data_IF_445087568551
#
_entry.id   IF_445087568551
#
_cell.length_a   1.000
_cell.length_b   1.000
_cell.length_c   1.000
_cell.angle_alpha   90.00
_cell.angle_beta   90.00
_cell.angle_gamma   90.00
#
_symmetry.space_group_name_H-M   'P 1'
#
loop_
_entity.id
_entity.type
_entity.pdbx_description
1 polymer ?
#
# COMPACT_ATOMS: atom_id res chain seq x y z
N UNK A 1 49.41 -15.93 22.35
CA UNK A 1 49.15 -15.99 21.07
C UNK A 1 48.01 -14.51 21.08
N UNK A 2 48.51 -13.12 21.24
CA UNK A 2 47.29 -11.96 21.44
C UNK A 2 46.96 -12.05 20.35
N UNK A 3 45.41 -12.05 20.63
CA UNK A 3 44.10 -11.45 19.43
C UNK A 3 45.11 -10.05 19.12
N UNK A 4 44.76 -9.81 17.70
CA UNK A 4 45.59 -8.70 17.28
C UNK A 4 44.15 -6.54 18.11
N UNK A 5 44.67 -5.85 18.00
CA UNK A 5 43.26 -4.90 19.00
C UNK A 5 42.19 -5.31 17.87
N UNK A 6 41.48 -5.06 18.63
CA UNK A 6 40.13 -4.43 17.46
C UNK A 6 40.36 -3.50 17.04
N UNK A 7 40.17 -2.97 16.08
CA UNK A 7 40.31 -1.85 15.84
C UNK A 7 38.94 -0.70 15.44
N UNK A 8 38.99 -0.34 16.74
CA UNK A 8 37.66 0.95 16.91
C UNK A 8 37.09 1.16 16.00
N UNK A 9 35.87 -0.07 15.39
CA UNK A 9 35.07 0.34 14.58
C UNK A 9 34.55 2.20 14.64
N UNK A 10 34.77 2.64 13.54
CA UNK A 10 34.63 4.28 14.08
C UNK A 10 32.78 4.14 14.17
N UNK A 11 32.67 4.68 15.50
CA UNK A 11 31.20 4.99 15.55
C UNK A 11 30.36 6.07 15.33
N UNK A 12 31.24 6.94 14.82
CA UNK A 12 30.02 7.74 14.14
C UNK A 12 29.68 7.97 13.02
N UNK A 13 28.91 7.70 12.54
CA UNK A 13 28.41 7.76 10.92
C UNK A 13 28.99 9.09 10.27
N UNK A 14 30.10 8.64 9.38
CA UNK A 14 30.56 9.37 8.85
C UNK A 14 29.42 10.85 7.62
N UNK A 15 29.53 12.01 7.92
CA UNK A 15 28.93 13.01 7.75
C UNK A 15 28.94 12.79 5.71
N UNK A 16 27.94 12.65 5.21
CA UNK A 16 28.25 12.84 4.06
C UNK A 16 28.45 14.45 3.54
N UNK A 17 29.23 14.10 2.70
CA UNK A 17 29.55 15.81 2.12
C UNK A 17 28.13 16.42 1.91
N UNK A 18 28.66 17.61 2.13
CA UNK A 18 27.11 18.55 1.96
C UNK A 18 27.03 18.65 0.27
N UNK A 19 25.44 18.42 -0.14
CA UNK A 19 25.47 18.71 -1.23
C UNK A 19 25.35 20.54 -1.50
N UNK A 20 25.63 20.91 -2.85
CA UNK A 20 25.66 22.13 -3.43
C UNK A 20 24.18 22.44 -3.55
N UNK A 21 23.76 23.65 -2.85
CA UNK A 21 22.24 23.82 -3.28
C UNK A 21 21.60 23.83 -4.17
N UNK A 22 22.01 24.17 -5.66
CA UNK A 22 21.52 23.99 -6.82
C UNK A 22 21.40 22.48 -7.12
N UNK A 23 22.09 21.84 -6.59
CA UNK A 23 21.87 20.34 -6.87
C UNK A 23 20.79 19.36 -6.04
N UNK A 24 20.61 19.88 -4.94
CA UNK A 24 19.30 19.75 -4.04
C UNK A 24 17.83 20.42 -4.76
N UNK A 25 18.18 21.63 -4.97
CA UNK A 25 17.07 22.59 -5.47
C UNK A 25 16.41 22.00 -6.91
N UNK A 26 17.59 21.50 -8.02
CA UNK A 26 17.07 20.76 -9.09
C UNK A 26 16.43 19.37 -9.16
N UNK A 27 17.06 18.38 -7.59
CA UNK A 27 16.32 16.98 -7.89
C UNK A 27 15.04 17.58 -6.82
N UNK A 28 14.39 18.38 -6.02
CA UNK A 28 13.27 18.94 -5.78
C UNK A 28 12.38 19.26 -6.29
N UNK A 29 12.61 19.84 -7.17
CA UNK A 29 11.84 20.69 -9.25
C UNK A 29 11.53 19.02 -9.25
N UNK A 30 12.64 18.27 -10.23
CA UNK A 30 12.32 17.20 -10.71
C UNK A 30 11.91 15.85 -9.73
N UNK A 31 11.46 16.23 -8.59
CA UNK A 31 10.69 15.16 -7.44
C UNK A 31 9.62 15.43 -7.73
N UNK A 32 9.45 16.96 -7.67
CA UNK A 32 8.02 17.85 -7.61
C UNK A 32 7.15 17.40 -8.60
N UNK A 33 7.72 17.71 -10.08
CA UNK A 33 6.75 17.77 -11.29
C UNK A 33 6.74 15.98 -11.66
N UNK A 34 7.70 15.28 -11.10
CA UNK A 34 7.19 13.62 -11.19
C UNK A 34 6.37 13.31 -10.50
N UNK A 35 6.39 14.05 -9.07
CA UNK A 35 5.07 13.47 -7.90
C UNK A 35 3.69 14.74 -8.80
N UNK A 36 3.90 15.17 -9.17
CA UNK A 36 2.50 16.07 -9.69
C UNK A 36 2.20 15.36 -10.95
N UNK A 37 2.76 14.31 -11.81
CA UNK A 37 2.47 14.09 -13.08
C UNK A 37 1.80 12.68 -12.47
N UNK A 38 2.49 11.57 -11.32
CA UNK A 38 1.86 10.89 -10.16
C UNK A 38 0.36 11.04 -9.97
N UNK A 39 0.36 12.05 -9.46
CA UNK A 39 -1.03 12.67 -8.98
C UNK A 39 -2.54 12.74 -9.84
N UNK A 40 -2.02 13.38 -11.03
CA UNK A 40 -2.71 13.34 -12.37
C UNK A 40 -3.16 12.24 -12.84
N UNK A 41 -2.18 11.46 -13.38
CA UNK A 41 -2.04 9.85 -13.89
C UNK A 41 -3.04 8.63 -12.89
N UNK A 42 -2.87 7.72 -13.52
CA UNK A 42 -2.89 5.97 -12.76
C UNK A 42 -1.64 5.96 -12.49
N UNK A 43 -0.84 6.40 -12.02
CA UNK A 43 0.78 6.34 -11.85
C UNK A 43 0.30 6.54 -10.02
N UNK A 44 -0.67 6.82 -9.42
CA UNK A 44 -0.49 7.26 -7.82
C UNK A 44 0.22 6.03 -6.96
N UNK A 45 0.05 4.99 -7.54
CA UNK A 45 1.17 4.05 -6.35
C UNK A 45 2.33 4.42 -6.60
N UNK A 46 3.21 4.85 -7.48
CA UNK A 46 4.68 5.58 -6.95
C UNK A 46 4.96 6.99 -6.16
N UNK A 47 3.79 7.78 -5.76
CA UNK A 47 3.84 8.90 -5.19
C UNK A 47 4.56 8.82 -3.79
N UNK A 48 4.02 7.93 -3.27
CA UNK A 48 4.80 7.76 -1.72
C UNK A 48 5.85 7.54 -1.85
N UNK A 49 6.70 6.55 -2.82
CA UNK A 49 7.76 6.00 -2.94
C UNK A 49 8.72 7.42 -3.38
N UNK A 50 8.55 8.10 -4.30
CA UNK A 50 8.75 9.25 -5.06
C UNK A 50 9.49 10.06 -3.85
N UNK A 51 8.12 10.38 -2.59
CA UNK A 51 8.13 11.31 -1.59
C UNK A 51 9.44 10.70 -0.85
N UNK A 52 9.90 9.29 -0.01
CA UNK A 52 10.66 8.59 0.32
C UNK A 52 11.86 8.84 -0.46
N UNK A 53 11.60 8.62 -1.37
CA UNK A 53 13.28 8.71 -2.11
C UNK A 53 13.67 10.15 -2.21
N UNK A 54 13.36 11.16 -2.30
CA UNK A 54 13.29 12.53 -2.13
C UNK A 54 13.87 12.78 -0.68
N UNK A 55 13.00 12.14 0.16
CA UNK A 55 13.63 12.41 1.25
C UNK A 55 15.05 11.62 2.28
N UNK A 56 15.13 10.82 1.81
CA UNK A 56 16.46 10.13 1.38
C UNK A 56 17.37 10.72 1.04
N UNK A 57 17.11 11.38 0.17
CA UNK A 57 18.51 11.98 -0.84
C UNK A 57 18.74 13.16 -0.68
N UNK A 58 17.42 13.84 -0.31
CA UNK A 58 17.86 15.19 0.05
C UNK A 58 17.21 16.33 1.21
N UNK A 59 16.95 14.99 2.56
CA UNK A 59 16.67 15.43 3.33
C UNK A 59 15.07 15.67 3.65
N UNK A 60 14.30 15.48 4.93
CA UNK A 60 12.97 15.72 5.20
C UNK A 60 12.33 16.97 4.89
N UNK A 61 13.07 18.05 5.08
CA UNK A 61 12.64 19.46 4.41
C UNK A 61 12.32 19.12 2.60
N UNK A 62 13.14 19.09 2.13
CA UNK A 62 12.80 19.07 0.44
C UNK A 62 11.71 17.88 0.25
N UNK A 63 11.55 16.81 0.87
CA UNK A 63 10.03 16.14 0.60
C UNK A 63 9.26 17.20 0.74
N UNK A 64 9.20 17.87 2.18
CA UNK A 64 7.85 18.46 1.95
C UNK A 64 7.70 19.61 1.26
N UNK A 65 8.93 19.90 0.73
CA UNK A 65 8.86 21.16 -0.33
C UNK A 65 8.16 20.64 -2.07
N UNK A 66 8.82 19.28 -2.10
CA UNK A 66 8.34 18.46 -3.38
C UNK A 66 7.40 18.32 -3.40
N UNK A 67 6.75 17.79 -2.27
CA UNK A 67 5.05 17.24 -2.22
C UNK A 67 4.63 19.02 -2.08
N UNK A 68 4.54 19.59 -1.83
CA UNK A 68 3.94 21.18 -1.73
C UNK A 68 3.58 21.41 -3.34
N UNK A 69 5.07 21.85 -4.18
CA UNK A 69 5.00 21.99 -5.31
C UNK A 69 4.50 21.07 -6.32
N UNK A 70 4.56 20.01 -6.02
CA UNK A 70 3.52 19.02 -6.54
C UNK A 70 1.98 18.72 -6.81
N UNK A 71 1.51 19.12 -5.23
CA UNK A 71 0.28 19.56 -5.21
C UNK A 71 -0.17 20.84 -6.10
N UNK A 72 0.44 22.15 -6.12
CA UNK A 72 0.31 22.95 -6.41
C UNK A 72 0.26 23.06 -8.04
N UNK A 73 1.37 22.00 -8.40
CA UNK A 73 1.36 21.79 -10.05
C UNK A 73 -0.27 21.12 -10.30
N UNK A 74 -0.36 20.11 -9.40
CA UNK A 74 -1.68 19.24 -9.99
C UNK A 74 -2.57 20.29 -9.19
N UNK A 75 -2.67 21.00 -8.42
CA UNK A 75 -3.99 21.42 -8.37
C UNK A 75 -4.41 22.78 -9.89
N UNK A 76 -2.94 23.63 -9.94
CA UNK A 76 -3.26 24.20 -11.55
C UNK A 76 -3.21 23.69 -12.95
N UNK A 77 -2.85 22.57 -13.11
CA UNK A 77 -3.78 21.07 -14.05
C UNK A 77 -5.22 21.15 -13.84
N UNK A 78 -5.48 20.74 -12.72
CA UNK A 78 -6.81 20.31 -12.30
C UNK A 78 -7.42 22.12 -12.67
N UNK A 79 -7.66 23.33 -12.57
CA UNK A 79 -7.89 24.20 -12.69
C UNK A 79 -8.13 24.83 -14.48
N UNK A 80 -6.59 24.17 -14.77
CA UNK A 80 -6.66 24.24 -16.62
C UNK A 80 -7.61 23.21 -16.85
N UNK A 81 -7.56 22.26 -16.86
CA UNK A 81 -8.43 21.10 -17.25
C UNK A 81 -9.80 21.40 -17.48
N UNK A 82 -10.78 22.28 -19.03
CA UNK A 82 -12.28 22.65 -18.93
C UNK A 82 -12.50 20.90 -19.07
N UNK A 83 -14.08 21.28 -18.02
CA UNK A 83 -14.95 19.96 -17.96
C UNK A 83 -16.12 20.58 -18.14
N UNK A 84 -16.94 20.26 -18.95
CA UNK A 84 -18.80 20.27 -19.85
C UNK A 84 -19.50 19.55 -18.50
N UNK A 85 -18.88 18.42 -17.88
CA UNK A 85 -19.93 17.43 -16.98
C UNK A 85 -20.12 18.21 -15.62
N UNK A 86 -21.46 18.60 -15.30
CA UNK A 86 -21.98 18.87 -13.95
C UNK A 86 -21.29 18.17 -12.80
N UNK A 87 -20.53 19.28 -12.03
CA UNK A 87 -20.17 18.96 -10.90
C UNK A 87 -18.56 17.92 -11.01
N UNK A 88 -17.78 17.73 -12.69
CA UNK A 88 -17.14 17.18 -12.41
C UNK A 88 -15.51 18.11 -12.12
N UNK A 89 -15.88 19.48 -12.13
CA UNK A 89 -14.96 20.11 -11.18
C UNK A 89 -14.51 19.90 -9.23
N UNK A 90 -16.15 20.07 -9.23
CA UNK A 90 -15.87 19.61 -7.73
C UNK A 90 -15.23 17.92 -7.32
N UNK A 91 -15.62 16.93 -8.29
CA UNK A 91 -14.99 16.07 -8.30
C UNK A 91 -13.59 15.77 -8.07
N UNK A 92 -13.17 16.88 -9.65
CA UNK A 92 -11.66 16.46 -9.47
C UNK A 92 -10.60 17.28 -8.16
N UNK A 93 -11.74 18.19 -8.35
CA UNK A 93 -11.09 19.09 -6.86
C UNK A 93 -10.92 18.29 -5.51
N UNK A 94 -12.29 17.41 -5.33
CA UNK A 94 -12.01 16.86 -3.98
C UNK A 94 -11.33 14.98 -3.86
N UNK A 95 -11.11 14.64 -4.98
CA UNK A 95 -9.89 13.77 -5.61
C UNK A 95 -8.69 13.99 -5.37
N UNK A 96 -8.92 15.26 -5.61
CA UNK A 96 -6.91 16.03 -5.37
C UNK A 96 -6.86 16.13 -3.66
N UNK A 97 -7.89 16.97 -3.35
CA UNK A 97 -8.02 17.13 -1.56
C UNK A 97 -7.75 15.31 -1.20
N UNK A 98 -8.54 13.98 -1.65
CA UNK A 98 -8.47 12.85 -0.86
C UNK A 98 -6.72 12.66 -1.29
N UNK A 99 -6.14 12.42 -2.32
CA UNK A 99 -5.12 12.34 -2.76
C UNK A 99 -3.95 13.13 -1.79
N UNK A 100 -4.23 14.30 -1.41
CA UNK A 100 -3.17 15.17 -0.76
C UNK A 100 -3.36 14.59 1.00
N UNK A 101 -4.79 14.29 1.14
CA UNK A 101 -4.73 13.89 2.67
C UNK A 101 -4.54 12.69 2.97
N UNK A 102 -5.29 11.55 2.21
CA UNK A 102 -5.13 10.43 2.20
C UNK A 102 -4.00 9.98 1.85
N UNK A 103 -2.82 10.23 1.14
CA UNK A 103 -1.54 9.54 0.51
C UNK A 103 -0.25 10.47 0.94
N UNK A 104 -0.59 11.78 0.26
CA UNK A 104 0.63 12.69 0.57
C UNK A 104 0.74 12.86 2.05
N UNK A 105 0.32 13.19 2.45
CA UNK A 105 0.48 14.04 3.87
C UNK A 105 0.66 12.28 4.52
N UNK A 106 -0.09 11.04 4.59
CA UNK A 106 0.81 9.91 5.34
C UNK A 106 2.11 9.79 5.15
N UNK A 107 2.38 9.62 4.11
CA UNK A 107 3.49 9.61 3.27
C UNK A 107 4.49 10.68 4.37
N UNK A 108 4.56 11.59 4.34
CA UNK A 108 5.55 12.92 4.83
C UNK A 108 5.33 12.58 6.36
N UNK A 109 4.15 12.28 7.26
CA UNK A 109 4.49 11.69 8.58
C UNK A 109 4.94 10.44 8.83
N UNK A 110 4.81 9.50 8.01
CA UNK A 110 6.06 8.38 8.01
C UNK A 110 7.09 8.35 8.11
N UNK A 111 7.83 9.69 7.34
CA UNK A 111 9.07 9.60 7.28
C UNK A 111 10.27 9.62 8.58
N UNK A 112 9.55 9.87 9.89
CA UNK A 112 10.66 9.35 10.67
C UNK A 112 10.74 8.09 11.28
N UNK A 113 9.11 7.26 10.90
CA UNK A 113 9.35 5.77 11.43
C UNK A 113 10.19 4.80 10.40
N UNK A 114 10.18 5.45 9.40
CA UNK A 114 10.81 4.95 7.97
C UNK A 114 12.25 5.00 8.22
N UNK A 115 12.65 6.38 8.67
CA UNK A 115 14.12 6.59 8.48
C UNK A 115 14.55 5.79 10.44
N UNK A 116 13.85 5.58 11.32
CA UNK A 116 14.28 4.76 12.41
C UNK A 116 14.30 3.55 12.29
N UNK A 117 13.90 2.91 10.50
CA UNK A 117 14.06 1.12 10.28
C UNK A 117 12.90 0.42 11.07
N UNK A 118 11.78 1.42 10.97
CA UNK A 118 10.67 0.34 11.75
C UNK A 118 10.31 -0.34 10.99
N UNK A 119 9.36 -1.52 11.82
CA UNK A 119 8.81 -2.74 10.95
C UNK A 119 8.05 -1.89 9.87
N UNK A 120 8.08 -3.01 8.79
CA UNK A 120 7.14 -2.31 7.67
C UNK A 120 5.47 -3.07 7.94
N UNK A 121 5.08 -4.13 8.76
CA UNK A 121 3.78 -3.86 9.21
C UNK A 121 3.32 -2.46 10.09
N UNK A 122 4.40 -1.77 10.69
CA UNK A 122 4.20 -0.90 11.86
C UNK A 122 4.32 0.32 11.36
N UNK A 123 4.97 0.39 10.09
CA UNK A 123 4.96 1.70 9.13
C UNK A 123 3.70 1.31 7.84
N UNK A 124 3.12 0.83 7.63
CA UNK A 124 1.81 0.49 6.98
C UNK A 124 0.71 0.69 7.87
N UNK A 125 0.65 0.14 8.69
CA UNK A 125 -0.76 0.36 9.77
C UNK A 125 -0.78 2.06 9.71
N UNK A 126 0.62 2.89 10.51
CA UNK A 126 0.57 4.11 10.17
C UNK A 126 0.37 5.09 9.22
N UNK A 127 0.60 4.59 7.98
CA UNK A 127 0.43 5.35 6.71
C UNK A 127 -1.49 4.93 6.49
N UNK A 128 -1.72 3.49 7.44
CA UNK A 128 -3.35 3.39 6.39
C UNK A 128 -4.25 4.06 7.65
N UNK A 129 -4.04 4.17 8.36
CA UNK A 129 -5.08 5.10 9.47
C UNK A 129 -4.96 6.49 9.51
N UNK A 130 -3.46 7.03 9.08
CA UNK A 130 -3.53 7.99 8.40
C UNK A 130 -4.51 8.49 7.25
N UNK A 131 -4.66 7.57 6.40
CA UNK A 131 -5.29 7.68 4.90
C UNK A 131 -6.67 7.62 5.24
N UNK A 132 -7.10 6.83 6.03
CA UNK A 132 -9.00 6.66 6.62
C UNK A 132 -8.99 7.56 7.03
N UNK A 133 -7.98 8.62 7.77
CA UNK A 133 -8.53 9.84 8.86
C UNK A 133 -8.44 10.83 7.37
N UNK A 134 -7.71 11.37 6.72
CA UNK A 134 -7.64 11.83 5.33
C UNK A 134 -8.76 11.52 4.66
N UNK A 135 -9.30 10.63 3.75
CA UNK A 135 -10.56 10.16 3.06
C UNK A 135 -11.38 10.65 4.07
N UNK A 136 -11.69 10.93 5.65
CA UNK A 136 -13.00 10.99 6.41
C UNK A 136 -12.95 12.54 6.56
N UNK A 137 -11.62 13.33 6.80
CA UNK A 137 -11.41 14.73 6.57
C UNK A 137 -12.15 15.07 4.98
N UNK A 138 -11.29 14.45 3.74
CA UNK A 138 -11.76 14.94 2.60
C UNK A 138 -13.69 15.43 2.73
N UNK A 139 -14.19 13.98 2.94
CA UNK A 139 -15.61 14.16 3.17
C UNK A 139 -16.48 15.33 3.42
N UNK A 140 -16.01 15.33 5.17
CA UNK A 140 -16.56 16.19 6.05
C UNK A 140 -16.27 17.39 4.90
N UNK A 141 -14.62 17.98 4.91
CA UNK A 141 -14.81 19.30 4.05
C UNK A 141 -15.31 19.56 2.78
N UNK A 142 -15.82 18.46 2.25
CA UNK A 142 -16.29 18.39 0.79
C UNK A 142 -18.12 19.12 0.92
N UNK A 143 -18.53 18.29 2.72
CA UNK A 143 -19.66 18.52 2.38
C UNK A 143 -20.28 19.73 3.53
N UNK A 144 -18.99 19.99 4.78
CA UNK A 144 -18.99 21.58 5.06
C UNK A 144 -19.17 22.28 3.98
N UNK A 145 -18.07 22.89 3.11
CA UNK A 145 -17.92 23.87 2.06
C UNK A 145 -18.12 23.51 0.80
N UNK A 146 -18.97 22.71 -0.07
CA UNK A 146 -19.73 22.22 -1.25
C UNK A 146 -20.84 22.22 -0.85
N UNK A 147 -21.12 21.70 0.31
CA UNK A 147 -22.75 20.84 0.02
C UNK A 147 -22.31 19.62 -0.42
N UNK A 148 -21.51 19.08 -1.10
CA UNK A 148 -20.81 17.84 -1.87
C UNK A 148 -20.67 16.41 -0.67
N UNK A 149 -21.18 15.46 -1.59
CA UNK A 149 -20.34 14.21 -0.98
C UNK A 149 -19.44 13.68 -2.12
N UNK A 150 -18.06 13.41 -2.51
CA UNK A 150 -17.31 12.84 -3.54
C UNK A 150 -17.69 11.37 -3.16
N UNK A 151 -17.72 10.89 -2.13
CA UNK A 151 -18.07 9.45 -2.02
C UNK A 151 -19.57 9.06 -2.42
N UNK A 152 -20.23 9.72 -2.12
CA UNK A 152 -21.93 9.58 -2.38
C UNK A 152 -21.57 9.51 -4.20
N UNK A 153 -21.15 10.23 -4.90
CA UNK A 153 -21.27 10.74 -5.88
C UNK A 153 -20.39 9.63 -6.95
N UNK A 154 -19.30 8.67 -6.38
CA UNK A 154 -18.64 8.13 -6.81
C UNK A 154 -19.38 7.08 -7.08
N UNK A 155 -20.43 6.61 -5.39
CA UNK A 155 -21.57 5.70 -5.55
C UNK A 155 -22.38 5.67 -6.77
N UNK A 156 -23.00 6.72 -6.64
CA UNK A 156 -23.86 7.14 -7.64
C UNK A 156 -23.23 7.01 -9.14
N UNK A 157 -21.87 7.33 -9.35
CA UNK A 157 -21.14 6.93 -10.78
C UNK A 157 -21.07 5.48 -10.89
N UNK A 158 -20.42 5.02 -10.18
CA UNK A 158 -20.48 3.20 -9.88
C UNK A 158 -21.66 2.47 -10.07
N UNK A 159 -22.70 2.92 -9.59
CA UNK A 159 -23.92 2.47 -10.30
C UNK A 159 -24.60 2.62 -11.65
N UNK A 160 -24.33 3.96 -11.82
CA UNK A 160 -24.79 4.12 -13.76
C UNK A 160 -24.06 3.23 -14.71
N UNK A 161 -22.44 3.39 -14.15
CA UNK A 161 -21.58 2.27 -14.91
C UNK A 161 -21.95 0.78 -15.17
N UNK A 162 -22.09 0.55 -13.85
CA UNK A 162 -22.52 -0.69 -13.52
C UNK A 162 -23.77 -1.48 -14.39
N UNK A 163 -24.88 -0.31 -14.53
CA UNK A 163 -25.76 -0.82 -15.50
C UNK A 163 -25.65 -0.82 -16.85
N UNK A 164 -24.81 0.28 -17.84
CA UNK A 164 -24.32 0.33 -18.71
C UNK A 164 -22.95 -0.83 -19.02
N UNK A 165 -22.38 -1.34 -18.30
CA UNK A 165 -21.79 -2.49 -18.44
C UNK A 165 -22.95 -3.49 -18.83
N UNK A 166 -23.54 -3.73 -17.58
CA UNK A 166 -24.73 -5.05 -18.18
C UNK A 166 -25.12 -4.68 -19.19
N UNK A 167 -25.80 -3.88 -19.50
CA UNK A 167 -26.24 -3.45 -20.94
C UNK A 167 -25.46 -3.50 -22.10
N UNK A 168 -24.65 -3.81 -22.08
CA UNK A 168 -23.35 -3.68 -22.67
C UNK A 168 -22.96 -5.09 -23.07
N UNK A 169 -22.75 -6.19 -22.11
CA UNK A 169 -22.89 -7.81 -21.66
C UNK A 169 -24.01 -8.06 -22.92
N UNK A 170 -25.10 -7.52 -22.39
CA UNK A 170 -26.70 -8.32 -23.10
C UNK A 170 -26.65 -7.57 -24.41
N UNK A 171 -26.02 -6.96 -24.68
CA UNK A 171 -26.00 -6.23 -26.22
C UNK A 171 -25.40 -7.51 -26.84
N UNK A 172 -24.09 -7.40 -26.55
CA UNK A 172 -23.04 -8.99 -27.08
C UNK A 172 -23.39 -9.89 -26.91
N UNK A 173 -24.34 -10.41 -26.54
CA UNK A 173 -24.86 -11.67 -26.36
C UNK A 173 -24.30 -12.69 -25.30
N UNK A 174 -23.69 -11.85 -24.43
CA UNK A 174 -23.51 -12.86 -23.39
C UNK A 174 -24.16 -13.55 -23.14
N UNK A 175 -24.18 -14.73 -22.37
CA UNK A 175 -24.74 -15.53 -22.08
C UNK A 175 -25.19 -15.28 -20.27
N UNK A 176 -26.93 -15.54 -20.27
CA UNK A 176 -27.54 -14.82 -19.09
C UNK A 176 -27.23 -15.24 -17.71
N UNK A 177 -26.26 -16.76 -17.56
CA UNK A 177 -26.04 -16.80 -16.10
C UNK A 177 -24.74 -15.96 -15.92
N UNK A 178 -23.75 -15.82 -16.90
CA UNK A 178 -22.52 -14.78 -16.94
C UNK A 178 -23.10 -13.36 -16.42
N UNK A 179 -24.23 -13.18 -17.08
CA UNK A 179 -24.28 -11.76 -17.02
C UNK A 179 -24.99 -11.74 -15.41
N UNK A 180 -25.89 -12.40 -14.91
CA UNK A 180 -26.26 -12.55 -13.56
C UNK A 180 -25.20 -12.64 -12.51
N UNK A 181 -24.46 -13.52 -12.57
CA UNK A 181 -22.88 -13.71 -11.99
C UNK A 181 -22.13 -12.51 -11.86
N UNK A 182 -22.10 -11.61 -12.75
CA UNK A 182 -21.46 -9.98 -12.99
C UNK A 182 -22.08 -9.33 -12.32
N UNK A 183 -23.44 -9.18 -12.68
CA UNK A 183 -24.24 -8.31 -11.60
C UNK A 183 -24.49 -8.53 -10.30
N UNK A 184 -24.55 -9.68 -9.64
CA UNK A 184 -24.16 -9.79 -8.43
C UNK A 184 -22.85 -9.25 -8.11
N UNK A 185 -21.41 -9.64 -9.16
CA UNK A 185 -20.28 -9.14 -8.53
C UNK A 185 -19.83 -7.87 -8.20
N UNK A 186 -20.38 -6.81 -9.39
CA UNK A 186 -20.70 -5.53 -9.28
C UNK A 186 -21.78 -4.36 -8.32
N UNK A 187 -22.88 -5.60 -8.12
CA UNK A 187 -23.58 -5.32 -6.74
C UNK A 187 -22.47 -5.30 -5.26
N UNK A 188 -21.89 -6.28 -5.15
CA UNK A 188 -20.86 -6.88 -4.08
C UNK A 188 -19.73 -5.50 -4.34
N UNK A 189 -19.69 -5.05 -5.23
CA UNK A 189 -18.52 -4.00 -5.38
C UNK A 189 -18.94 -2.75 -5.09
N UNK A 190 -19.79 -2.37 -5.37
CA UNK A 190 -20.52 -1.19 -5.42
C UNK A 190 -20.61 -1.36 -3.62
N UNK A 191 -21.48 -1.85 -3.17
CA UNK A 191 -21.60 -2.51 -1.43
C UNK A 191 -20.35 -2.04 -0.56
N UNK A 192 -19.34 -2.91 -1.35
CA UNK A 192 -18.17 -2.74 -0.22
C UNK A 192 -16.45 -1.20 -1.26
N UNK A 193 -17.48 -0.30 -1.79
CA UNK A 193 -17.15 0.94 -2.61
C UNK A 193 -16.02 1.26 -1.63
N UNK A 194 -16.18 1.89 -0.41
CA UNK A 194 -15.56 2.60 0.94
C UNK A 194 -14.55 1.52 0.70
N UNK A 195 -14.55 -0.12 1.15
CA UNK A 195 -13.59 -0.78 1.16
C UNK A 195 -12.49 -0.77 -0.07
N UNK A 196 -12.85 -1.14 -1.35
CA UNK A 196 -12.45 -0.70 -2.49
C UNK A 196 -11.39 0.45 -2.58
N UNK A 197 -12.07 1.61 -2.17
CA UNK A 197 -10.94 2.60 -1.99
C UNK A 197 -9.73 2.67 -1.16
N UNK A 198 -10.11 1.95 0.16
CA UNK A 198 -9.38 1.59 1.12
C UNK A 198 -8.11 1.10 0.32
N UNK A 199 -8.49 -0.25 0.27
CA UNK A 199 -7.92 -1.32 -0.81
C UNK A 199 -6.83 -0.73 -1.37
N UNK A 200 -7.25 0.00 -2.53
CA UNK A 200 -6.67 0.92 -3.76
C UNK A 200 -5.61 1.69 -2.83
N UNK A 201 -5.67 2.81 -2.02
CA UNK A 201 -4.82 3.53 -0.93
C UNK A 201 -3.98 2.40 -0.14
N UNK A 202 -4.01 1.11 0.08
CA UNK A 202 -3.32 0.35 1.07
C UNK A 202 -2.35 -0.36 -0.26
N UNK A 203 -2.92 -0.47 -1.87
CA UNK A 203 -2.34 -1.33 -2.73
C UNK A 203 -0.65 0.13 -2.94
N UNK A 204 -1.45 1.00 -2.83
CA UNK A 204 -0.50 2.53 -3.74
C UNK A 204 0.48 2.52 -2.41
N UNK A 205 0.67 2.27 -0.84
CA UNK A 205 1.50 2.09 0.24
C UNK A 205 2.24 1.22 0.26
N UNK A 206 1.38 -0.32 -0.41
CA UNK A 206 2.17 -1.57 0.16
C UNK A 206 3.32 -1.69 -1.17
N UNK A 207 2.90 -1.11 -2.23
CA UNK A 207 3.73 -0.92 -4.07
C UNK A 207 4.90 -0.40 -3.69
N UNK A 208 4.78 0.92 -3.04
CA UNK A 208 5.36 2.09 -2.60
C UNK A 208 6.56 1.73 -1.63
N UNK A 209 6.14 1.11 -0.52
CA UNK A 209 7.19 0.49 0.74
C UNK A 209 8.24 -0.43 -0.17
N UNK A 210 7.55 -1.34 -0.89
CA UNK A 210 8.43 -2.46 -1.95
C UNK A 210 9.37 -2.08 -3.11
N UNK A 211 8.83 -0.52 -3.68
CA UNK A 211 9.98 0.38 -4.17
C UNK A 211 11.06 0.72 -3.08
N UNK A 212 10.35 1.15 -1.99
CA UNK A 212 11.72 2.05 -1.18
C UNK A 212 12.79 0.99 -0.75
N UNK A 213 12.16 -0.43 -0.48
CA UNK A 213 13.07 -1.51 -0.31
C UNK A 213 14.24 -1.97 -1.11
N UNK A 214 13.80 -1.61 -2.78
CA UNK A 214 14.52 -1.87 -3.61
C UNK A 214 15.89 -0.99 -3.95
N UNK A 215 15.45 0.30 -2.94
CA UNK A 215 16.23 1.49 -3.64
C UNK A 215 17.43 1.55 -3.55
N UNK A 216 18.42 1.40 -3.81
CA UNK A 216 20.55 1.56 -4.00
C UNK A 216 20.25 2.47 -2.90
N UNK A 217 20.02 3.75 -3.12
CA UNK A 217 20.31 4.53 -1.96
C UNK A 217 19.64 4.42 -0.60
N UNK A 218 18.74 3.94 -0.81
CA UNK A 218 18.44 2.95 1.20
C UNK A 218 18.77 1.97 1.50
N UNK A 219 19.12 1.08 0.74
CA UNK A 219 20.37 0.01 0.87
C UNK A 219 21.81 0.13 1.40
N UNK A 220 22.48 1.57 0.87
CA UNK A 220 23.33 2.15 0.90
C UNK A 220 23.17 2.54 2.63
N UNK A 221 22.15 3.65 2.41
CA UNK A 221 21.86 4.11 4.00
C UNK A 221 21.51 3.19 5.22
N UNK A 222 20.52 2.36 5.13
CA UNK A 222 20.48 0.90 6.00
C UNK A 222 22.12 0.63 6.40
N UNK A 223 22.81 0.30 5.28
CA UNK A 223 24.37 -0.36 5.43
C UNK A 223 25.11 0.23 5.99
N UNK A 224 25.03 1.72 5.74
CA UNK A 224 25.64 2.40 6.57
C UNK A 224 25.60 2.92 8.34
N UNK A 225 24.69 2.73 8.62
CA UNK A 225 23.75 2.66 9.93
C UNK A 225 23.61 1.58 11.00
N UNK A 226 24.07 0.33 10.28
CA UNK A 226 24.01 -1.01 10.78
C UNK A 226 25.33 -2.31 10.92
N UNK A 227 26.38 -1.99 11.77
CA UNK A 227 27.14 -3.30 12.00
C UNK A 227 25.88 -4.37 12.08
N UNK A 228 24.65 -3.60 13.08
CA UNK A 228 23.89 -5.00 13.41
C UNK A 228 22.69 -5.74 12.74
N UNK A 229 22.52 -6.44 12.00
CA UNK A 229 21.64 -7.02 11.35
C UNK A 229 19.83 -6.39 11.36
N UNK A 230 19.79 -5.58 10.80
CA UNK A 230 18.66 -4.61 10.25
C UNK A 230 18.02 -4.90 9.44
N UNK A 231 18.98 -5.49 8.69
CA UNK A 231 18.79 -5.67 6.68
C UNK A 231 17.50 -6.00 6.25
N UNK A 232 16.97 -7.16 7.32
CA UNK A 232 15.48 -7.64 6.99
C UNK A 232 14.12 -6.44 7.13
N UNK A 233 14.06 -5.18 7.82
CA UNK A 233 13.19 -4.33 7.92
C UNK A 233 12.20 -4.41 7.73
N UNK A 234 12.29 -4.29 5.88
CA UNK A 234 11.51 -3.78 5.13
C UNK A 234 11.51 -4.06 4.03
N UNK A 235 11.66 -6.14 3.86
CA UNK A 235 10.88 -7.28 3.15
C UNK A 235 9.56 -7.05 3.01
N UNK A 236 8.87 -7.44 1.70
CA UNK A 236 7.42 -7.92 1.82
C UNK A 236 7.80 -9.45 2.65
N UNK A 237 8.48 -10.00 2.67
CA UNK A 237 8.93 -11.66 3.26
C UNK A 237 8.33 -11.22 4.65
N UNK A 238 8.85 -10.37 5.11
CA UNK A 238 8.46 -9.77 6.90
C UNK A 238 7.59 -9.11 6.81
N UNK A 239 6.20 -9.31 6.39
CA UNK A 239 5.18 -8.19 6.93
C UNK A 239 4.24 -9.32 7.05
N UNK A 240 4.69 -9.35 8.71
CA UNK A 240 3.42 -9.49 9.58
C UNK A 240 2.29 -8.82 10.21
N UNK A 241 0.95 -8.80 9.87
CA UNK A 241 0.12 -8.14 10.45
C UNK A 241 0.01 -8.33 11.79
N UNK A 242 -0.65 -7.48 12.58
CA UNK A 242 -0.71 -7.37 13.71
C UNK A 242 -1.51 -7.95 14.24
N UNK A 243 -2.00 -9.45 15.34
CA UNK A 243 -2.79 -10.20 16.26
C UNK A 243 -4.27 -9.68 16.11
N UNK A 244 -4.50 -8.38 16.81
CA UNK A 244 -5.91 -7.72 16.80
C UNK A 244 -6.33 -7.66 15.82
N UNK A 245 -5.93 -7.60 13.94
CA UNK A 245 -6.56 -8.01 13.07
C UNK A 245 -7.49 -9.19 13.06
N UNK A 246 -6.67 -10.43 13.80
CA UNK A 246 -7.91 -11.92 13.44
C UNK A 246 -8.85 -11.08 14.43
N UNK A 247 -9.19 -10.81 15.45
CA UNK A 247 -10.45 -10.26 16.06
C UNK A 247 -11.44 -9.65 14.97
N UNK A 248 -10.87 -8.30 14.34
CA UNK A 248 -11.33 -7.85 12.91
C UNK A 248 -12.18 -8.46 12.19
N UNK A 249 -10.99 -9.67 11.65
CA UNK A 249 -11.76 -10.55 10.89
C UNK A 249 -12.85 -11.60 11.29
N UNK A 250 -13.02 -11.86 12.61
CA UNK A 250 -13.59 -12.94 13.07
C UNK A 250 -15.02 -12.13 13.18
N UNK A 251 -15.21 -10.40 13.85
CA UNK A 251 -16.06 -9.92 13.69
C UNK A 251 -16.72 -9.48 12.58
N UNK A 252 -16.18 -9.19 11.51
CA UNK A 252 -16.07 -9.39 10.16
C UNK A 252 -16.71 -10.07 10.00
N UNK A 253 -16.30 -11.44 9.92
CA UNK A 253 -17.28 -12.92 9.45
C UNK A 253 -18.77 -12.96 9.50
N UNK A 254 -19.07 -12.24 11.18
CA UNK A 254 -20.37 -12.23 11.46
C UNK A 254 -21.17 -11.22 10.93
N UNK A 255 -20.79 -10.36 9.98
CA UNK A 255 -21.48 -9.43 8.60
C UNK A 255 -22.98 -9.97 8.74
N UNK A 256 -23.09 -11.10 7.96
CA UNK A 256 -23.95 -11.78 7.29
C UNK A 256 -25.28 -11.15 8.49
N UNK A 257 -25.02 -11.35 9.43
CA UNK A 257 -26.01 -12.19 10.84
C UNK A 257 -26.44 -10.19 11.09
N UNK A 258 -25.72 -9.08 11.09
CA UNK A 258 -25.61 -7.50 11.33
C UNK A 258 -26.71 -7.59 9.84
N UNK A 259 -27.75 -6.24 10.07
CA UNK A 259 -28.85 -5.56 9.45
C UNK A 259 -28.15 -3.94 9.43
N UNK A 260 -28.49 -3.34 8.30
CA UNK A 260 -28.63 -1.96 8.41
C UNK A 260 -27.00 -1.37 8.07
N UNK A 261 -26.56 -0.06 9.16
CA UNK A 261 -25.32 0.56 9.23
C UNK A 261 -24.12 -0.18 9.70
N UNK A 262 -24.23 -1.56 10.62
CA UNK A 262 -23.68 -2.47 11.29
C UNK A 262 -23.01 -2.72 10.09
N UNK A 263 -24.03 -3.52 9.15
CA UNK A 263 -23.63 -4.45 8.49
C UNK A 263 -22.64 -4.19 7.07
N UNK A 264 -23.16 -2.28 6.64
CA UNK A 264 -22.27 -1.99 6.06
C UNK A 264 -20.64 -2.12 6.20
N UNK A 265 -20.82 -1.54 7.41
CA UNK A 265 -19.44 -0.99 8.23
C UNK A 265 -18.43 -2.30 8.86
N UNK A 266 -19.16 -3.31 9.18
CA UNK A 266 -18.74 -4.14 9.18
C UNK A 266 -18.18 -5.53 8.03
N UNK A 267 -18.84 -4.90 6.97
CA UNK A 267 -18.45 -6.33 5.56
C UNK A 267 -17.48 -5.23 4.68
N UNK A 268 -17.16 -3.69 4.86
CA UNK A 268 -16.12 -3.07 4.66
C UNK A 268 -14.97 -3.45 5.21
N UNK A 269 -15.14 -3.44 6.74
CA UNK A 269 -13.76 -4.03 7.67
C UNK A 269 -13.38 -5.14 6.75
N UNK A 270 -14.30 -6.15 7.35
CA UNK A 270 -13.91 -7.62 6.15
C UNK A 270 -13.03 -7.65 5.31
N UNK A 271 -13.66 -6.73 4.29
CA UNK A 271 -13.18 -6.36 3.23
C UNK A 271 -11.66 -6.43 2.98
N UNK A 272 -11.81 -5.31 3.73
CA UNK A 272 -10.18 -4.45 4.08
C UNK A 272 -9.50 -5.45 4.81
N UNK A 273 -9.38 -6.59 5.43
CA UNK A 273 -9.08 -7.45 6.84
C UNK A 273 -8.60 -8.54 5.73
N UNK A 274 -9.87 -8.79 5.47
CA UNK A 274 -9.07 -9.86 4.18
C UNK A 274 -8.28 -10.02 3.08
N UNK A 275 -8.65 -8.55 2.55
CA UNK A 275 -7.13 -7.49 1.49
C UNK A 275 -5.99 -8.01 2.37
N UNK A 276 -5.76 -7.41 3.44
CA UNK A 276 -4.33 -7.46 4.21
C UNK A 276 -3.75 -8.54 4.40
N UNK A 277 -5.30 -9.55 4.80
CA UNK A 277 -4.27 -11.04 4.83
C UNK A 277 -4.24 -11.80 3.20
N UNK A 278 -4.24 -11.46 2.52
CA UNK A 278 -4.10 -12.39 0.87
C UNK A 278 -2.80 -10.86 0.67
N UNK A 279 -2.56 -10.18 0.97
CA UNK A 279 -1.27 -9.79 0.97
C UNK A 279 -0.03 -10.32 2.15
N UNK A 280 -0.28 -10.27 3.39
CA UNK A 280 0.54 -11.36 4.28
C UNK A 280 0.95 -13.15 3.22
N UNK A 281 -0.69 -13.53 2.65
CA UNK A 281 -0.02 -14.97 1.97
C UNK A 281 0.62 -14.68 0.47
N UNK A 282 0.47 -13.56 -0.02
CA UNK A 282 1.17 -13.03 -1.15
C UNK A 282 2.88 -13.18 -0.61
N UNK A 283 3.05 -12.40 0.29
CA UNK A 283 4.52 -12.65 1.25
C UNK A 283 5.31 -13.75 1.41
N UNK A 284 3.93 -14.70 2.15
CA UNK A 284 4.61 -16.11 2.41
C UNK A 284 5.19 -16.99 1.01
N UNK A 285 3.84 -16.94 -0.02
CA UNK A 285 4.33 -17.78 -1.04
C UNK A 285 5.31 -16.90 -1.89
N UNK A 286 5.43 -15.61 -1.56
CA UNK A 286 6.71 -15.12 -2.04
C UNK A 286 8.18 -15.63 -1.35
N UNK A 287 7.83 -15.82 -0.67
CA UNK A 287 8.94 -16.49 0.64
C UNK A 287 9.21 -17.79 0.28
N UNK A 288 8.29 -18.55 0.40
CA UNK A 288 8.69 -20.27 -0.06
C UNK A 288 8.87 -20.51 -1.57
N UNK A 289 8.91 -19.59 -2.24
CA UNK A 289 9.27 -19.56 -3.94
C UNK A 289 11.41 -19.42 -3.60
N UNK A 290 11.54 -18.59 -2.49
CA UNK A 290 13.11 -18.62 -2.53
C UNK A 290 13.18 -19.29 -1.99
N UNK A 291 12.57 -19.70 -0.58
CA UNK A 291 13.20 -21.00 0.04
C UNK A 291 13.12 -22.21 -0.72
N UNK A 292 12.33 -22.38 -1.43
CA UNK A 292 12.59 -23.66 -2.15
C UNK A 292 13.58 -23.88 -3.01
N UNK A 293 14.20 -22.30 -3.24
CA UNK A 293 15.27 -21.80 -4.29
C UNK A 293 15.19 -22.61 -5.67
N UNK A 294 13.80 -21.90 -6.03
CA UNK A 294 13.09 -22.28 -6.85
C UNK A 294 13.62 -22.18 -8.84
N UNK A 295 15.16 -21.04 -8.30
CA UNK A 295 15.69 -20.55 -9.57
C UNK A 295 14.83 -19.47 -10.48
N UNK A 296 14.77 -19.22 -11.61
CA UNK A 296 14.25 -18.16 -12.13
C UNK A 296 13.11 -18.43 -12.83
N UNK A 297 13.11 -19.67 -13.28
CA UNK A 297 11.87 -20.91 -14.01
C UNK A 297 10.65 -20.75 -13.16
N UNK A 298 10.99 -21.60 -11.98
CA UNK A 298 9.99 -22.31 -11.25
C UNK A 298 9.62 -20.57 -10.35
N UNK A 299 10.21 -20.10 -10.14
CA UNK A 299 9.65 -18.73 -9.64
C UNK A 299 8.65 -18.09 -10.38
N UNK A 300 8.69 -18.09 -12.11
CA UNK A 300 7.96 -17.42 -13.09
C UNK A 300 6.86 -18.28 -12.90
N UNK A 301 6.83 -19.80 -12.88
CA UNK A 301 5.58 -20.63 -12.90
C UNK A 301 4.99 -20.29 -11.73
N UNK A 302 5.44 -20.58 -10.61
CA UNK A 302 4.87 -20.44 -9.60
C UNK A 302 4.15 -18.96 -9.57
N UNK A 303 4.20 -18.12 -10.03
CA UNK A 303 3.82 -16.64 -10.35
C UNK A 303 2.55 -16.68 -11.67
N UNK A 304 2.66 -17.55 -12.63
CA UNK A 304 1.63 -17.67 -13.72
C UNK A 304 0.77 -18.45 -12.89
N UNK A 305 1.19 -19.61 -11.97
CA UNK A 305 0.09 -20.39 -11.67
C UNK A 305 -0.62 -19.56 -10.86
N UNK A 306 -0.19 -18.58 -9.60
CA UNK A 306 -1.05 -17.92 -9.08
C UNK A 306 -1.42 -16.94 -9.71
N UNK A 307 -1.02 -16.25 -10.97
CA UNK A 307 -2.26 -15.28 -11.80
C UNK A 307 -2.88 -16.13 -12.42
N UNK A 308 -3.22 -17.75 -13.03
CA UNK A 308 -4.51 -18.55 -13.65
C UNK A 308 -5.16 -18.70 -12.08
N UNK A 309 -4.85 -18.88 -10.86
CA UNK A 309 -5.55 -19.34 -9.96
C UNK A 309 -6.74 -17.97 -9.14
N UNK A 310 -5.68 -16.62 -9.43
CA UNK A 310 -6.46 -15.34 -9.41
C UNK A 310 -7.59 -15.52 -10.20
N UNK A 311 -7.39 -15.65 -12.03
CA UNK A 311 -8.79 -15.48 -12.49
C UNK A 311 -10.07 -16.44 -12.35
N UNK A 312 -9.69 -17.34 -11.60
CA UNK A 312 -10.28 -18.63 -11.30
C UNK A 312 -11.31 -18.22 -9.66
N UNK A 313 -10.78 -16.55 -9.46
CA UNK A 313 -11.05 -16.71 -8.13
C UNK A 313 -10.47 -17.52 -6.43
N UNK A 314 -9.37 -18.02 -6.95
CA UNK A 314 -9.42 -19.34 -6.45
C UNK A 314 -7.87 -19.31 -5.06
N UNK A 315 -6.76 -18.17 -6.59
CA UNK A 315 -5.84 -17.62 -6.00
C UNK A 315 -5.86 -16.56 -4.56
N UNK A 316 -6.66 -15.66 -4.79
CA UNK A 316 -6.91 -14.62 -3.49
C UNK A 316 -7.75 -15.41 -1.98
N UNK A 317 -8.32 -16.52 -2.17
CA UNK A 317 -9.10 -17.29 -1.22
C UNK A 317 -7.79 -18.32 -0.67
N UNK A 318 -6.98 -18.56 -1.35
CA UNK A 318 -6.00 -19.56 -0.67
C UNK A 318 -4.94 -18.63 -0.46
N UNK A 319 -4.12 -17.27 -0.90
CA UNK A 319 -3.54 -16.32 -0.41
C UNK A 319 -4.11 -16.09 1.05
N UNK A 320 -5.65 -15.46 1.00
CA UNK A 320 -5.86 -15.01 2.31
C UNK A 320 -5.96 -15.99 3.54
N UNK A 321 -6.60 -17.46 3.20
CA UNK A 321 -5.75 -18.80 4.17
C UNK A 321 -4.99 -18.51 4.47
N UNK A 322 -3.78 -18.61 3.64
CA UNK A 322 -2.09 -18.69 3.82
C UNK A 322 -1.84 -17.56 4.42
N UNK A 323 -2.30 -16.56 4.46
CA UNK A 323 -1.93 -15.48 5.17
C UNK A 323 -2.58 -15.44 6.27
N UNK A 324 -4.03 -15.52 7.06
CA UNK A 324 -4.62 -15.79 8.24
C UNK A 324 -4.15 -17.03 9.23
N UNK A 325 -3.58 -17.63 8.17
CA UNK A 325 -3.20 -18.86 9.37
C UNK A 325 -1.41 -18.71 9.58
N UNK A 326 -0.49 -17.55 9.23
CA UNK A 326 0.69 -17.39 9.27
C UNK A 326 0.95 -17.03 10.67
N UNK A 327 -0.16 -16.40 11.68
CA UNK A 327 0.65 -16.60 13.06
C UNK A 327 0.41 -17.51 13.87
N UNK A 328 -0.04 -18.83 13.65
CA UNK A 328 -0.19 -19.44 14.30
C UNK A 328 0.64 -20.33 13.74
N UNK A 329 0.79 -20.98 12.25
CA UNK A 329 1.97 -21.41 12.23
C UNK A 329 3.70 -21.35 12.27
N UNK A 330 3.21 -20.06 12.13
CA UNK A 330 4.89 -19.17 11.50
C UNK A 330 5.74 -19.53 10.54
N UNK A 331 4.95 -19.98 9.16
CA UNK A 331 5.64 -20.42 7.79
C UNK A 331 6.77 -20.10 7.52
N UNK A 332 7.29 -18.51 8.00
CA UNK A 332 8.41 -17.86 7.84
C UNK A 332 9.66 -18.65 9.11
N UNK A 333 9.40 -19.10 9.97
CA UNK A 333 10.59 -19.95 10.51
C UNK A 333 11.20 -21.02 10.82
N UNK A 334 10.39 -21.85 10.04
CA UNK A 334 10.80 -23.29 9.77
C UNK A 334 12.13 -24.08 9.41
N UNK A 335 13.20 -23.05 8.97
CA UNK A 335 13.94 -23.16 8.22
C UNK A 335 15.58 -22.99 9.43
N UNK A 336 14.81 -21.66 10.36
CA UNK A 336 16.07 -21.00 11.44
C UNK A 336 15.74 -22.10 12.94
N UNK A 337 14.84 -22.86 13.00
CA UNK A 337 14.97 -23.84 14.22
C UNK A 337 15.42 -25.05 13.77
N UNK A 338 15.84 -25.55 12.62
CA UNK A 338 16.47 -26.13 12.14
C UNK A 338 17.72 -26.08 12.75
N UNK A 339 18.33 -24.55 12.43
CA UNK A 339 20.05 -24.97 11.91
C UNK A 339 20.31 -23.97 13.62
N UNK A 340 19.64 -23.97 14.29
CA UNK A 340 19.52 -23.73 15.93
C UNK A 340 19.65 -24.58 16.72
N UNK A 341 19.99 -25.96 16.60
CA UNK A 341 20.32 -27.13 17.50
C UNK A 341 21.32 -27.13 18.00
N UNK A 342 21.99 -26.12 18.12
CA UNK A 342 23.23 -26.29 19.03
C UNK A 342 22.98 -25.33 20.72
N UNK A 343 21.69 -25.34 20.92
CA UNK A 343 20.94 -24.71 22.23
C UNK A 343 20.42 -25.31 22.95
N UNK A 344 20.57 -26.96 22.88
CA UNK A 344 20.36 -28.36 23.83
C UNK A 344 21.10 -29.46 23.29
N UNK A 345 22.08 -29.83 23.61
CA UNK A 345 22.06 -29.80 25.29
C UNK A 345 23.59 -29.93 25.93
N UNK A 346 23.90 -29.03 27.58
CA UNK A 346 24.95 -29.18 28.11
C UNK A 346 23.86 -28.83 29.31
N UNK A 347 23.47 -29.62 29.85
CA UNK A 347 23.51 -30.41 31.43
C UNK A 347 24.38 -31.72 31.32
#
# INVERSE_FOLDING_TARGET
MSLPPQADLQSEPAPLPARSFGRVARSVAGYSAATALMVVTPMLVFVPAALFHCAVRNGRRAAYLAATLAMMLAAAYVAATPSSAPGAMQMAWSYLAAVALAIVVPSLAALPLIERGESFGRVLMFLLVGSAVGLTVTEAASRLLAAYSPYAAQLAQAKLTGVYLIRQYHEKGIPADLIEAVQRWIGYSIFALTAVILINVTLVFVLSLLMLGRLKAWRALAARRTDTQTAGAYFFRNLALPDWLLFAFIVGGLTPLASGMLQKVAANVLALVAFLYILQGLAIFRFLLVSIGAGMAGTMLGWLLLAFLTITGVGPLLLGVAGLFDPFFDFRHFKKRKDDSHESHSD
#
